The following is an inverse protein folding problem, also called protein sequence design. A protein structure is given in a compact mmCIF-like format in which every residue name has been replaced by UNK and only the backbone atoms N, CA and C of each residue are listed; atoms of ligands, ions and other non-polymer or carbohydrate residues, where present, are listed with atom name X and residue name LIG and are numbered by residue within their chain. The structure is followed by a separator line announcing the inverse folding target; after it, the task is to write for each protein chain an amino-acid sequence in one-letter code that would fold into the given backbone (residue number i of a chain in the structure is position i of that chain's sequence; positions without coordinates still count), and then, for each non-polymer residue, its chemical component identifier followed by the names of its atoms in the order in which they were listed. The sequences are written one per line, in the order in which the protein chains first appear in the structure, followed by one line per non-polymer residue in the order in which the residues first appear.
data_IF_077225685484
#
_entry.id   IF_077225685484
#
_cell.length_a   1.000
_cell.length_b   1.000
_cell.length_c   1.000
_cell.angle_alpha   90.00
_cell.angle_beta   90.00
_cell.angle_gamma   90.00
#
_symmetry.space_group_name_H-M   'P 1'
#
loop_
_entity.id
_entity.type
_entity.pdbx_description
1 polymer ?
#
# COMPACT_ATOMS: atom_id res chain seq x y z
N UNK A 1 -4.90 7.52 -11.76
CA UNK A 1 -3.41 8.14 -11.40
C UNK A 1 -2.21 7.28 -10.64
N UNK A 2 -1.52 6.39 -10.72
CA UNK A 2 -0.31 5.92 -10.03
C UNK A 2 0.06 6.85 -8.50
N UNK A 3 -0.03 6.23 -7.22
CA UNK A 3 0.86 7.07 -6.13
C UNK A 3 1.75 6.00 -5.56
N UNK A 4 3.27 6.45 -5.58
CA UNK A 4 3.90 5.89 -4.46
C UNK A 4 3.67 5.94 -3.64
N UNK A 5 3.14 4.87 -2.63
CA UNK A 5 3.16 5.81 -0.87
C UNK A 5 4.32 5.12 -0.06
N UNK A 6 5.04 5.52 -0.42
CA UNK A 6 6.34 5.65 0.34
C UNK A 6 6.61 5.72 1.94
N UNK A 7 7.19 5.44 2.85
CA UNK A 7 7.27 5.33 4.31
C UNK A 7 7.43 4.32 5.19
N UNK A 8 7.25 4.56 6.32
CA UNK A 8 8.08 3.81 7.23
C UNK A 8 6.72 2.35 7.75
N UNK A 9 5.67 2.67 7.63
CA UNK A 9 4.55 2.41 7.62
C UNK A 9 4.65 0.44 7.14
N UNK A 10 5.40 0.39 6.05
CA UNK A 10 5.56 -1.41 5.47
C UNK A 10 6.14 -2.00 6.78
N UNK A 11 6.87 -0.84 7.79
CA UNK A 11 7.41 -1.78 9.13
C UNK A 11 6.45 -2.39 9.92
N UNK A 12 5.33 -1.57 9.86
CA UNK A 12 4.43 -1.97 11.16
C UNK A 12 3.90 -3.05 11.06
N UNK A 13 3.61 -3.95 12.58
CA UNK A 13 3.36 -5.12 12.72
C UNK A 13 1.84 -5.39 11.88
N UNK A 14 0.99 -4.43 11.33
CA UNK A 14 -0.17 -4.75 10.31
C UNK A 14 -0.08 -4.14 9.32
N UNK A 15 1.24 -4.22 8.76
CA UNK A 15 1.54 -3.68 7.31
C UNK A 15 0.83 -3.97 6.10
N UNK A 16 0.69 -5.48 6.19
CA UNK A 16 -0.38 -5.80 5.29
C UNK A 16 -2.16 -5.01 5.37
N UNK A 17 -2.28 -4.92 6.41
CA UNK A 17 -3.57 -4.35 6.92
C UNK A 17 -3.74 -2.98 6.49
N UNK A 18 -3.29 -2.37 6.66
CA UNK A 18 -2.72 -1.17 6.34
C UNK A 18 -2.67 -0.29 5.03
N UNK A 19 -2.10 -1.67 4.60
CA UNK A 19 -1.68 -1.37 2.57
C UNK A 19 -2.67 -1.41 1.92
N UNK A 20 -3.59 -2.77 2.65
CA UNK A 20 -4.95 -2.85 2.14
C UNK A 20 -6.29 -1.29 1.98
N UNK A 21 -6.56 -1.25 3.57
CA UNK A 21 -6.62 0.36 4.00
C UNK A 21 -6.32 1.45 2.93
N UNK A 22 -4.99 1.62 2.72
CA UNK A 22 -4.80 2.81 1.72
C UNK A 22 -5.11 2.44 0.30
N UNK A 23 -4.56 1.35 -0.04
CA UNK A 23 -5.60 1.14 -1.59
C UNK A 23 -6.95 1.52 -1.88
N UNK A 24 -7.68 0.72 -0.93
CA UNK A 24 -9.20 1.78 -0.59
C UNK A 24 -9.17 2.75 -0.80
N UNK A 25 -8.09 3.62 0.16
CA UNK A 25 -8.29 5.11 0.47
C UNK A 25 -8.61 5.81 -1.26
N UNK A 26 -6.81 5.43 -1.70
CA UNK A 26 -6.39 5.42 -2.96
C UNK A 26 -7.99 5.62 -4.22
N UNK A 27 -8.20 3.99 -3.98
CA UNK A 27 -9.66 3.43 -4.94
C UNK A 27 -10.70 4.70 -4.87
N UNK A 28 -11.14 4.63 -3.69
CA UNK A 28 -12.24 5.66 -3.33
C UNK A 28 -11.96 7.62 -4.01
N UNK A 29 -10.64 7.68 -4.46
CA UNK A 29 -9.96 8.76 -4.84
C UNK A 29 -9.67 9.11 -6.02
N UNK A 30 -9.90 7.54 -7.10
CA UNK A 30 -9.53 7.22 -8.30
C UNK A 30 -8.59 7.67 -8.63
N UNK A 31 -7.54 6.79 -7.34
CA UNK A 31 -6.35 6.30 -7.45
C UNK A 31 -5.93 4.59 -7.36
N UNK A 32 -4.87 4.28 -7.95
CA UNK A 32 -3.91 3.13 -7.79
C UNK A 32 -3.34 3.51 -7.03
N UNK A 33 -2.96 2.70 -5.59
CA UNK A 33 -2.05 2.76 -4.70
C UNK A 33 -0.45 1.66 -4.89
N UNK A 34 0.46 2.17 -5.47
CA UNK A 34 1.86 1.55 -5.58
C UNK A 34 2.33 1.31 -4.05
N UNK A 35 2.20 0.59 -3.46
CA UNK A 35 3.19 0.21 -1.82
C UNK A 35 4.46 -0.59 -2.28
N UNK A 36 5.22 -0.57 -1.65
CA UNK A 36 6.82 -1.00 -1.33
C UNK A 36 6.36 -2.79 -0.97
N UNK A 37 5.40 -3.08 -0.48
CA UNK A 37 5.15 -4.27 -0.35
C UNK A 37 4.58 -5.07 -1.67
N UNK A 38 4.22 -4.04 -2.89
CA UNK A 38 3.65 -5.18 -4.11
C UNK A 38 4.40 -6.00 -4.67
N UNK A 39 5.41 -6.26 -4.04
CA UNK A 39 7.06 -6.88 -4.77
C UNK A 39 7.68 -7.61 -4.10
N UNK A 40 6.94 -7.98 -2.93
CA UNK A 40 7.68 -9.07 -1.57
C UNK A 40 6.95 -10.42 -2.65
N UNK A 41 7.97 -11.25 -3.40
CA UNK A 41 7.48 -12.96 -2.71
C UNK A 41 7.78 -13.52 -2.04
N UNK A 42 6.75 -13.83 -1.47
CA UNK A 42 7.17 -14.97 -0.20
C UNK A 42 7.25 -16.31 -0.71
N UNK A 43 8.35 -16.84 -0.99
CA UNK A 43 8.71 -17.88 -1.32
C UNK A 43 9.37 -19.01 -0.46
#
# INVERSE_FOLDING_TARGET
MKLYLAGPDVFRPDALHWAEVARQACRKAGHEALIPLDGIETT
#
